data_IF_153530019418
#
_entry.id   IF_153530019418
#
_cell.length_a   1.000
_cell.length_b   1.000
_cell.length_c   1.000
_cell.angle_alpha   90.00
_cell.angle_beta   90.00
_cell.angle_gamma   90.00
#
_symmetry.space_group_name_H-M   'P 1'
#
loop_
_entity.id
_entity.type
_entity.pdbx_description
1 polymer ?
#
# COMPACT_ATOMS: atom_id res chain seq x y z
N UNK A 1 -8.14 -0.47 6.23
CA UNK A 1 -7.78 -0.46 4.63
C UNK A 1 -5.90 -0.69 4.66
N UNK A 2 -5.22 -1.13 3.73
CA UNK A 2 -4.48 -1.50 3.75
C UNK A 2 -3.04 -1.16 4.44
N UNK A 3 -2.67 0.08 5.27
CA UNK A 3 -2.06 0.46 6.10
C UNK A 3 -2.51 -0.08 7.70
N UNK A 4 -3.40 -0.21 8.08
CA UNK A 4 -3.81 -1.30 9.06
C UNK A 4 -3.29 -3.00 9.10
N UNK A 5 -3.39 -2.82 7.75
CA UNK A 5 -3.33 -4.60 7.90
C UNK A 5 -1.58 -4.54 7.81
N UNK A 6 -1.00 -3.56 6.88
CA UNK A 6 0.59 -4.01 7.25
C UNK A 6 1.40 -3.85 8.58
N UNK A 7 0.41 -3.26 9.28
CA UNK A 7 0.64 -2.99 11.02
C UNK A 7 0.80 -4.39 11.48
N UNK A 8 -0.58 -5.18 11.16
CA UNK A 8 -0.92 -6.29 11.54
C UNK A 8 0.19 -7.71 11.39
N UNK A 9 0.69 -7.37 10.42
CA UNK A 9 2.00 -8.42 9.77
C UNK A 9 3.26 -8.06 10.38
N UNK A 10 3.20 -6.89 10.47
CA UNK A 10 4.74 -6.83 11.29
C UNK A 10 4.75 -6.98 12.95
N UNK A 11 5.85 -8.07 13.16
CA UNK A 11 5.96 -8.48 14.36
C UNK A 11 4.74 -9.39 14.83
N UNK A 12 3.92 -9.87 13.71
CA UNK A 12 3.05 -11.21 13.62
C UNK A 12 3.25 -12.42 12.99
N UNK A 13 3.91 -12.18 12.28
CA UNK A 13 4.83 -13.30 11.09
C UNK A 13 5.93 -13.97 11.86
N UNK A 14 5.71 -14.86 11.12
CA UNK A 14 7.00 -15.67 11.65
C UNK A 14 8.56 -15.96 10.88
N UNK A 15 7.98 -15.09 9.88
CA UNK A 15 9.80 -14.64 9.43
C UNK A 15 9.96 -13.68 8.67
N UNK A 16 10.88 -13.00 8.92
CA UNK A 16 11.36 -11.51 8.68
C UNK A 16 10.92 -11.01 7.00
N UNK A 17 10.92 -12.13 6.29
CA UNK A 17 10.09 -11.58 4.84
C UNK A 17 9.08 -10.97 5.04
N UNK A 18 7.64 -11.41 5.77
CA UNK A 18 6.51 -10.83 6.02
C UNK A 18 6.53 -8.99 6.39
N UNK A 19 7.29 -9.07 7.02
CA UNK A 19 7.84 -7.24 7.87
C UNK A 19 8.42 -6.85 6.60
N UNK A 20 9.12 -7.50 6.07
CA UNK A 20 9.99 -6.79 4.69
C UNK A 20 9.53 -6.64 3.77
N UNK A 21 7.90 -7.51 3.27
CA UNK A 21 6.83 -6.81 2.57
C UNK A 21 5.98 -5.86 3.00
N UNK A 22 6.11 -6.06 4.21
CA UNK A 22 5.36 -4.84 4.81
C UNK A 22 5.51 -3.61 4.71
N UNK A 23 7.21 -2.98 4.99
CA UNK A 23 7.88 -1.80 5.12
C UNK A 23 7.96 -1.17 3.64
N UNK A 24 7.95 -1.77 2.66
CA UNK A 24 8.22 -1.16 1.15
C UNK A 24 6.61 -0.18 0.85
N UNK A 25 5.74 -1.03 1.21
CA UNK A 25 3.76 -0.57 1.37
C UNK A 25 4.15 0.58 1.87
N UNK A 26 4.03 -0.05 3.16
CA UNK A 26 4.01 1.40 4.36
C UNK A 26 5.15 2.77 3.94
N UNK A 27 5.98 2.65 3.50
CA UNK A 27 6.45 4.06 2.46
C UNK A 27 6.12 4.44 1.63
N UNK A 28 5.31 3.40 0.65
CA UNK A 28 4.77 4.24 -0.34
C UNK A 28 3.44 4.59 -0.50
N UNK A 29 2.97 4.35 0.51
CA UNK A 29 1.41 4.51 1.14
C UNK A 29 2.06 6.35 1.78
N UNK A 30 2.82 6.27 2.75
CA UNK A 30 3.22 7.59 3.43
C UNK A 30 3.94 8.65 2.48
N UNK A 31 4.81 8.45 1.45
CA UNK A 31 5.20 9.01 0.33
C UNK A 31 4.69 9.33 -0.44
N UNK A 32 3.57 8.95 -1.38
CA UNK A 32 3.14 8.60 -2.26
C UNK A 32 1.54 7.94 -2.55
N UNK A 33 1.23 8.52 -1.50
CA UNK A 33 -0.15 8.43 -1.77
C UNK A 33 -1.02 9.34 -2.69
N UNK A 34 -0.38 10.53 -3.22
CA UNK A 34 -0.93 11.07 -4.34
C UNK A 34 -0.96 10.67 -5.40
N UNK A 35 0.47 10.57 -5.50
CA UNK A 35 0.66 9.55 -7.07
C UNK A 35 -0.86 8.30 -7.05
N UNK A 36 -0.89 7.63 -6.02
CA UNK A 36 -1.46 6.11 -6.13
C UNK A 36 -3.11 6.93 -6.37
N UNK A 37 -3.28 7.78 -5.30
CA UNK A 37 -4.83 8.53 -6.01
C UNK A 37 -5.15 9.21 -7.26
N UNK A 38 -4.37 9.64 -7.97
CA UNK A 38 -4.12 9.91 -8.76
C UNK A 38 -4.02 9.09 -10.22
N UNK A 39 -3.29 8.07 -10.09
CA UNK A 39 -2.95 6.89 -11.15
C UNK A 39 -4.96 6.21 -10.47
N UNK A 40 -5.32 5.57 -9.42
CA UNK A 40 -6.82 5.73 -9.31
C UNK A 40 -8.17 6.40 -10.57
N UNK A 41 -7.34 7.97 -10.04
CA UNK A 41 -8.74 8.69 -11.11
C UNK A 41 -8.47 8.38 -12.20
N UNK A 42 -7.42 8.36 -12.86
CA UNK A 42 -6.94 8.31 -14.23
C UNK A 42 -7.20 6.80 -14.66
N UNK A 43 -7.61 5.61 -13.94
CA UNK A 43 -8.34 4.95 -14.50
C UNK A 43 -9.46 4.49 -14.50
N UNK A 44 -10.01 4.98 -13.46
CA UNK A 44 -11.39 5.21 -13.23
C UNK A 44 -12.37 6.28 -14.62
N UNK A 45 -11.42 7.63 -15.00
CA UNK A 45 -11.87 8.13 -15.95
C UNK A 45 -11.51 7.34 -17.06
N UNK A 46 -10.56 6.97 -17.48
CA UNK A 46 -10.66 5.61 -18.60
C UNK A 46 -11.80 4.59 -18.56
N UNK A 47 -12.21 4.14 -17.66
CA UNK A 47 -13.25 2.98 -17.80
C UNK A 47 -14.66 3.62 -17.58
N UNK A 48 -14.85 4.61 -17.63
CA UNK A 48 -16.22 5.37 -17.56
C UNK A 48 -16.24 6.07 -19.21
N UNK A 49 -15.18 5.77 -19.67
CA UNK A 49 -15.59 6.38 -21.46
C UNK A 49 -15.52 5.26 -22.55
#
# INVERSE_FOLDING_TARGET
MLWEISKQIEGHTICALGDGAAWPVQGLIRHFRPEIEARMKQYAARASN
#
